data_IF_691973280813
#
_entry.id   IF_691973280813
#
_cell.length_a   1.000
_cell.length_b   1.000
_cell.length_c   1.000
_cell.angle_alpha   90.00
_cell.angle_beta   90.00
_cell.angle_gamma   90.00
#
_symmetry.space_group_name_H-M   'P 1'
#
loop_
_entity.id
_entity.type
_entity.pdbx_description
1 polymer ?
#
# COMPACT_ATOMS: atom_id res chain seq x y z
N UNK A 1 -12.38 -16.01 -6.40
CA UNK A 1 -11.41 -15.29 -6.29
C UNK A 1 -10.79 -14.64 -4.38
N UNK A 2 -9.76 -14.71 -4.39
CA UNK A 2 -9.30 -13.72 -3.25
C UNK A 2 -8.71 -12.50 -3.66
N UNK A 3 -8.82 -11.45 -3.29
CA UNK A 3 -8.21 -10.17 -3.59
C UNK A 3 -7.85 -9.72 -1.78
N UNK A 4 -7.13 -8.48 -1.85
CA UNK A 4 -6.93 -7.58 -0.58
C UNK A 4 -6.57 -6.74 -1.06
N UNK A 5 -6.61 -5.59 -0.13
CA UNK A 5 -6.75 -4.40 -0.03
C UNK A 5 -5.21 -4.05 0.79
N UNK A 6 -4.40 -2.75 0.66
CA UNK A 6 -3.21 -2.99 1.73
C UNK A 6 -3.16 -1.24 1.71
N UNK A 7 -3.61 -0.93 2.79
CA UNK A 7 -3.26 0.79 3.37
C UNK A 7 -2.46 0.78 4.08
N UNK A 8 -1.88 1.76 4.33
CA UNK A 8 -1.25 2.45 5.86
C UNK A 8 -1.74 3.45 6.05
N UNK A 9 -2.05 3.25 7.48
CA UNK A 9 -2.62 4.92 8.32
C UNK A 9 -1.68 5.43 9.54
N UNK A 10 -0.94 6.37 9.30
CA UNK A 10 -0.32 7.22 10.39
C UNK A 10 0.92 7.77 9.40
N UNK A 11 1.94 8.01 10.63
CA UNK A 11 3.01 9.13 10.23
C UNK A 11 4.43 7.53 9.64
N UNK A 12 4.99 7.77 8.52
CA UNK A 12 5.97 7.45 7.93
C UNK A 12 7.18 7.00 9.29
N UNK A 13 7.64 5.15 9.17
CA UNK A 13 8.41 4.67 10.04
C UNK A 13 9.29 4.00 9.41
N UNK A 14 10.76 3.77 9.86
CA UNK A 14 11.23 2.93 9.45
C UNK A 14 10.50 1.29 9.14
N UNK A 15 10.45 0.56 7.97
CA UNK A 15 10.24 -0.83 8.22
C UNK A 15 8.88 -0.97 7.65
N UNK A 16 7.56 0.13 7.37
CA UNK A 16 6.65 0.42 6.94
C UNK A 16 6.48 -0.40 5.22
N UNK A 17 7.72 0.11 4.69
CA UNK A 17 7.71 -0.34 3.04
C UNK A 17 7.93 -1.69 3.01
N UNK A 18 9.14 -2.02 4.06
CA UNK A 18 9.64 -3.47 4.20
C UNK A 18 8.41 -4.46 4.39
N UNK A 19 7.44 -3.98 5.23
CA UNK A 19 5.78 -4.97 5.67
C UNK A 19 5.13 -4.84 4.83
N UNK A 20 4.97 -3.80 3.87
CA UNK A 20 4.06 -3.50 2.89
C UNK A 20 4.80 -4.78 1.80
N UNK A 21 5.81 -4.36 1.29
CA UNK A 21 6.40 -5.50 0.59
C UNK A 21 6.46 -6.99 0.51
N UNK A 22 7.01 -7.67 1.89
CA UNK A 22 6.22 -8.86 2.33
C UNK A 22 4.95 -9.00 2.30
N UNK A 23 3.98 -8.07 2.63
CA UNK A 23 2.35 -8.88 2.21
C UNK A 23 2.36 -9.21 0.70
N UNK A 24 2.31 -7.65 -0.04
CA UNK A 24 2.32 -8.11 -1.43
C UNK A 24 3.17 -8.97 -2.28
N UNK A 25 4.29 -9.24 -2.03
CA UNK A 25 5.05 -10.62 -2.46
C UNK A 25 4.41 -11.90 -1.91
N UNK A 26 4.36 -12.07 -0.61
CA UNK A 26 3.47 -13.33 -0.27
C UNK A 26 2.17 -13.04 -1.01
N UNK A 27 1.42 -12.42 -1.36
CA UNK A 27 0.16 -12.56 -1.62
C UNK A 27 -0.25 -12.89 -2.93
N UNK A 28 0.95 -12.09 -3.89
CA UNK A 28 0.95 -12.52 -5.28
C UNK A 28 1.43 -14.18 -5.29
N UNK A 29 2.67 -14.39 -4.67
CA UNK A 29 3.20 -15.79 -4.40
C UNK A 29 1.96 -17.05 -4.26
N UNK A 30 1.03 -16.86 -3.70
CA UNK A 30 -0.80 -17.20 -3.20
C UNK A 30 -1.41 -17.45 -4.30
N UNK A 31 -1.29 -16.83 -5.46
CA UNK A 31 -2.28 -16.10 -6.56
C UNK A 31 -3.41 -15.66 -5.82
N UNK A 32 -3.05 -14.47 -4.84
CA UNK A 32 -4.30 -13.38 -4.50
C UNK A 32 -3.95 -12.32 -5.15
N UNK A 33 -4.37 -11.76 -5.71
CA UNK A 33 -4.93 -10.36 -6.00
C UNK A 33 -4.53 -9.19 -4.74
N UNK A 34 -3.72 -7.91 -4.88
CA UNK A 34 -3.13 -7.04 -4.24
C UNK A 34 -3.30 -6.06 -4.75
N UNK A 35 -4.18 -5.42 -4.12
CA UNK A 35 -4.48 -3.71 -4.40
C UNK A 35 -3.81 -2.62 -3.03
N UNK A 36 -3.19 -1.57 -3.41
CA UNK A 36 -3.07 -0.83 -2.96
C UNK A 36 -3.91 0.80 -2.61
N UNK A 37 -4.12 1.19 -1.55
CA UNK A 37 -4.78 2.24 -1.15
C UNK A 37 -3.76 3.41 -0.80
N UNK A 38 -3.96 4.47 -1.88
CA UNK A 38 -2.66 5.72 -1.60
C UNK A 38 -3.40 6.35 -0.78
N UNK A 39 -2.68 7.27 0.34
CA UNK A 39 -2.88 8.54 0.99
C UNK A 39 -4.27 7.56 1.80
N UNK A 40 -3.46 5.85 2.64
CA UNK A 40 -4.60 5.93 3.71
C UNK A 40 -6.06 5.65 3.78
N UNK A 41 -6.79 5.88 4.83
CA UNK A 41 -8.39 6.04 4.44
C UNK A 41 -8.86 7.25 3.91
N UNK A 42 -7.99 7.96 3.15
CA UNK A 42 -8.39 9.17 2.54
C UNK A 42 -9.08 8.92 1.31
N UNK A 43 -8.00 8.06 0.54
CA UNK A 43 -7.45 7.33 -0.62
C UNK A 43 -8.75 6.18 -0.77
N UNK A 44 -9.16 5.83 0.74
CA UNK A 44 -10.07 4.36 0.19
C UNK A 44 -11.46 4.92 -0.01
N UNK A 45 -11.73 6.09 0.57
CA UNK A 45 -12.64 6.96 0.39
C UNK A 45 -12.87 7.45 -1.04
N UNK A 46 -11.83 8.01 -1.56
CA UNK A 46 -11.86 8.82 -2.86
C UNK A 46 -11.77 7.70 -4.12
N UNK A 47 -11.62 6.36 -3.60
CA UNK A 47 -11.47 5.13 -4.99
C UNK A 47 -10.32 5.07 -5.22
N UNK A 48 -9.22 5.90 -4.53
CA UNK A 48 -7.92 5.69 -5.24
C UNK A 48 -7.05 4.60 -4.63
N UNK A 49 -7.44 3.52 -5.66
CA UNK A 49 -6.92 1.88 -5.45
C UNK A 49 -6.58 1.24 -6.44
N UNK A 50 -4.98 1.53 -6.48
CA UNK A 50 -4.33 0.64 -7.46
C UNK A 50 -4.04 -0.92 -7.34
N UNK A 51 -3.78 -1.32 -8.56
CA UNK A 51 -3.50 -2.79 -8.31
C UNK A 51 -1.96 -2.90 -7.99
N UNK A 52 -1.50 -3.63 -7.73
CA UNK A 52 -0.21 -4.20 -7.18
C UNK A 52 0.59 -5.07 -7.70
N UNK A 53 1.62 -4.76 -8.66
CA UNK A 53 2.22 -5.88 -9.20
C UNK A 53 3.80 -6.41 -8.12
N UNK A 54 4.65 -7.27 -9.43
CA UNK A 54 5.92 -7.63 -8.38
C UNK A 54 6.95 -6.66 -8.72
N UNK A 55 6.73 -6.30 -10.14
CA UNK A 55 7.95 -5.37 -9.96
C UNK A 55 7.64 -3.82 -9.04
N UNK A 56 6.77 -3.74 -8.74
CA UNK A 56 5.79 -2.59 -8.50
C UNK A 56 6.13 -2.22 -7.12
N UNK A 57 6.49 -3.23 -6.00
CA UNK A 57 7.30 -3.26 -4.66
C UNK A 57 8.68 -3.78 -4.90
N UNK A 58 8.69 -2.87 -5.58
CA UNK A 58 10.74 -2.95 -6.22
C UNK A 58 11.37 -1.90 -5.91
N UNK A 59 12.66 -1.76 -5.39
CA UNK A 59 13.57 -0.33 -4.98
C UNK A 59 13.58 0.75 -5.63
N UNK A 60 13.42 0.24 -7.14
CA UNK A 60 13.01 1.72 -8.08
C UNK A 60 12.40 1.90 -8.12
N UNK A 61 11.40 1.79 -8.08
CA UNK A 61 9.55 2.34 -8.29
C UNK A 61 9.18 3.47 -6.83
N UNK A 62 9.48 4.92 -7.57
CA UNK A 62 8.62 5.46 -6.65
C UNK A 62 7.07 5.63 -6.24
N UNK A 63 6.25 5.32 -6.82
CA UNK A 63 4.82 5.08 -6.81
C UNK A 63 4.37 3.99 -5.31
N UNK A 64 5.75 3.27 -4.64
CA UNK A 64 5.30 2.63 -3.35
C UNK A 64 5.19 3.22 -2.58
N UNK A 65 6.22 4.12 -2.25
CA UNK A 65 6.52 5.68 -1.81
C UNK A 65 5.20 6.59 -1.29
N UNK A 66 3.99 5.92 -2.18
CA UNK A 66 3.10 6.90 -2.00
C UNK A 66 1.80 5.90 -1.39
N UNK A 67 1.88 4.50 -1.32
CA UNK A 67 1.10 3.85 0.04
C UNK A 67 1.57 4.58 1.43
N UNK A 68 2.67 5.28 1.59
CA UNK A 68 3.15 5.87 2.57
C UNK A 68 3.02 6.93 2.19
N UNK A 69 1.86 7.68 2.60
CA UNK A 69 1.63 9.24 2.63
C UNK A 69 0.94 9.43 3.59
N UNK A 70 1.70 10.42 4.46
CA UNK A 70 1.18 10.73 5.50
C UNK A 70 0.36 11.47 5.70
N UNK A 71 -0.81 11.04 6.18
CA UNK A 71 -2.65 11.24 6.75
C UNK A 71 -2.09 12.53 8.13
N UNK A 72 -1.90 13.54 8.14
CA UNK A 72 -1.96 14.09 9.38
C UNK A 72 -3.37 14.60 9.20
N UNK A 73 -3.84 13.80 9.25
CA UNK A 73 -5.35 13.64 9.78
C UNK A 73 -5.32 15.08 11.10
N UNK A 74 -5.78 16.13 10.39
CA UNK A 74 -5.97 17.43 11.18
C UNK A 74 -6.16 17.23 12.71
N UNK A 75 -5.74 17.24 13.55
CA UNK A 75 -6.41 17.00 14.81
C UNK A 75 -8.03 18.03 15.51
N UNK A 76 -8.56 17.09 15.46
CA UNK A 76 -9.76 17.69 15.98
C UNK A 76 -9.90 17.31 17.48
#
# INVERSE_FOLDING_TARGET
MKKIAVLTSGGDSPGMNAAVRAVVRTAIYNEIEVYGVYHGYQGLLNDDIHKLELGSVGDTDSAWRYILVFSKMSRV
#
